data_IF_682076567216
#
_entry.id   IF_682076567216
#
_cell.length_a   1.000
_cell.length_b   1.000
_cell.length_c   1.000
_cell.angle_alpha   90.00
_cell.angle_beta   90.00
_cell.angle_gamma   90.00
#
_symmetry.space_group_name_H-M   'P 1'
#
loop_
_entity.id
_entity.type
_entity.pdbx_description
1 polymer ?
#
# COMPACT_ATOMS: atom_id res chain seq x y z
N UNK A 1 19.94 -8.58 28.31
CA UNK A 1 19.73 -9.86 28.05
C UNK A 1 18.36 -9.80 27.48
N UNK A 2 18.00 -10.56 26.78
CA UNK A 2 16.77 -10.25 25.78
C UNK A 2 16.13 -12.31 27.03
N UNK A 3 14.91 -11.72 27.71
CA UNK A 3 14.37 -12.64 28.68
C UNK A 3 13.60 -13.46 27.41
N UNK A 4 14.01 -14.79 27.13
CA UNK A 4 13.20 -15.90 26.44
C UNK A 4 11.59 -16.36 27.53
N UNK A 5 11.02 -15.24 27.75
CA UNK A 5 9.29 -15.48 28.34
C UNK A 5 8.78 -15.47 27.23
N UNK A 6 7.69 -16.09 26.97
CA UNK A 6 6.66 -15.91 26.20
C UNK A 6 5.90 -14.90 26.61
N UNK A 7 5.72 -14.09 25.26
CA UNK A 7 5.00 -12.42 25.52
C UNK A 7 3.59 -12.64 26.09
N UNK A 8 3.23 -11.77 26.80
CA UNK A 8 1.60 -11.78 27.41
C UNK A 8 0.90 -10.76 26.81
N UNK A 9 -0.36 -10.85 27.27
CA UNK A 9 -1.61 -10.45 26.50
C UNK A 9 -1.71 -8.94 26.44
N UNK A 10 -1.16 -8.30 27.10
CA UNK A 10 -0.75 -7.01 27.26
C UNK A 10 -0.05 -6.80 26.27
N UNK A 11 1.14 -7.35 25.79
CA UNK A 11 1.67 -7.51 24.10
C UNK A 11 1.25 -7.00 23.58
N UNK A 12 0.06 -8.37 23.21
CA UNK A 12 -0.95 -8.29 21.92
C UNK A 12 -1.48 -6.57 21.89
N UNK A 13 -2.27 -5.72 22.84
CA UNK A 13 -2.87 -5.08 22.95
C UNK A 13 -1.94 -3.84 22.27
N UNK A 14 -0.42 -3.47 22.79
CA UNK A 14 0.12 -2.64 22.42
C UNK A 14 0.50 -2.87 20.46
N UNK A 15 0.37 -4.09 20.46
CA UNK A 15 1.15 -4.61 19.01
C UNK A 15 0.50 -4.36 18.21
N UNK A 16 -0.86 -4.71 18.55
CA UNK A 16 -2.42 -4.37 17.87
C UNK A 16 -2.34 -2.71 17.64
N UNK A 17 -2.35 -1.89 18.84
CA UNK A 17 -2.26 -0.87 18.45
C UNK A 17 -1.42 0.36 17.87
N UNK A 18 0.04 -0.69 18.00
CA UNK A 18 1.02 -0.07 16.82
C UNK A 18 0.87 -0.43 15.52
N UNK A 19 0.39 -1.33 15.32
CA UNK A 19 0.21 -2.23 13.29
C UNK A 19 -0.85 -1.28 13.16
N UNK A 20 -2.15 -0.44 13.97
CA UNK A 20 -3.04 0.24 13.61
C UNK A 20 -2.42 1.06 13.18
N UNK A 21 -2.26 2.15 14.28
CA UNK A 21 -1.46 3.38 13.95
C UNK A 21 -0.76 3.18 12.55
N UNK A 22 0.32 1.79 12.82
CA UNK A 22 1.47 2.35 11.69
C UNK A 22 0.69 2.55 9.78
N UNK A 23 -0.27 1.65 9.98
CA UNK A 23 -1.08 1.23 8.73
C UNK A 23 -1.97 2.68 8.18
N UNK A 24 -2.30 3.75 9.71
CA UNK A 24 -2.88 4.61 9.35
C UNK A 24 -2.13 5.67 8.76
N UNK A 25 -1.35 5.76 9.56
CA UNK A 25 -0.18 6.92 8.95
C UNK A 25 0.71 6.76 7.69
N UNK A 26 0.51 5.32 7.02
CA UNK A 26 0.75 4.94 5.60
C UNK A 26 -0.50 5.13 4.70
N UNK A 27 -1.57 5.21 5.13
CA UNK A 27 -2.68 5.94 4.70
C UNK A 27 -2.44 7.08 4.39
N UNK A 28 -2.01 7.98 5.38
CA UNK A 28 -2.36 9.54 5.52
C UNK A 28 -1.28 10.16 4.39
N UNK A 29 0.10 8.75 4.52
CA UNK A 29 0.75 9.49 3.88
C UNK A 29 0.82 9.26 1.83
N UNK A 30 0.02 7.96 1.81
CA UNK A 30 -0.57 8.16 0.36
C UNK A 30 -1.83 8.96 -0.13
N UNK A 31 -2.67 9.39 0.98
CA UNK A 31 -3.49 10.18 0.48
C UNK A 31 -2.83 12.00 -0.03
N UNK A 32 -1.88 12.14 1.06
CA UNK A 32 -0.93 13.54 0.71
C UNK A 32 -0.24 13.41 -0.27
N UNK A 33 0.08 12.23 -0.65
CA UNK A 33 0.88 11.69 -2.00
C UNK A 33 -0.05 12.01 -2.96
N UNK A 34 -1.16 11.46 -3.36
CA UNK A 34 -2.87 11.60 -4.14
C UNK A 34 -2.94 12.99 -4.23
N UNK A 35 -3.42 13.54 -3.16
CA UNK A 35 -3.66 15.49 -3.43
C UNK A 35 -2.54 16.10 -4.16
N UNK A 36 -1.34 16.01 -3.88
CA UNK A 36 -0.03 16.64 -4.45
C UNK A 36 -0.01 16.03 -5.79
N UNK A 37 -0.55 15.17 -6.23
CA UNK A 37 -0.25 14.46 -8.00
C UNK A 37 -1.37 15.33 -8.43
N UNK A 38 -2.38 15.53 -7.79
CA UNK A 38 -3.46 15.87 -8.21
C UNK A 38 -3.48 17.65 -8.44
N UNK A 39 -2.66 18.06 -7.45
CA UNK A 39 -2.51 19.76 -7.63
C UNK A 39 -1.33 20.14 -8.74
N UNK A 40 -0.43 18.97 -8.51
CA UNK A 40 0.51 19.13 -9.78
C UNK A 40 0.06 18.77 -11.20
N UNK A 41 -0.54 17.87 -11.15
CA UNK A 41 -1.54 18.21 -12.78
C UNK A 41 -2.42 19.16 -13.19
N UNK A 42 -3.17 19.71 -11.96
CA UNK A 42 -3.82 21.08 -12.23
C UNK A 42 -2.68 22.44 -12.24
N UNK A 43 -1.53 22.43 -11.44
CA UNK A 43 -0.51 23.36 -12.05
C UNK A 43 0.16 23.12 -13.09
N UNK A 44 0.16 22.02 -13.67
CA UNK A 44 1.00 21.39 -15.12
C UNK A 44 0.34 22.09 -16.26
N UNK A 45 -1.37 21.87 -15.65
CA UNK A 45 -2.11 22.01 -16.90
C UNK A 45 -2.16 23.36 -17.63
N UNK A 46 -2.28 24.27 -16.61
CA UNK A 46 -1.88 25.99 -16.80
C UNK A 46 -0.45 26.23 -16.98
N UNK A 47 0.23 25.96 -16.78
CA UNK A 47 1.75 25.93 -17.36
C UNK A 47 2.14 25.41 -18.75
N UNK A 48 1.26 24.93 -19.27
CA UNK A 48 1.80 24.14 -20.46
C UNK A 48 0.72 24.42 -21.35
N UNK A 49 1.52 25.18 -22.62
CA UNK A 49 0.81 26.16 -23.66
C UNK A 49 -0.32 24.77 -24.55
N UNK A 50 -1.92 24.89 -24.87
CA UNK A 50 -2.45 24.19 -25.55
C UNK A 50 -2.45 23.73 -27.02
N UNK A 51 -1.55 24.30 -27.67
CA UNK A 51 -1.68 23.84 -29.13
C UNK A 51 -0.02 22.73 -29.12
N UNK A 52 1.12 22.78 -28.30
CA UNK A 52 1.92 22.02 -28.81
C UNK A 52 1.92 20.46 -28.17
N UNK A 53 1.10 20.23 -27.37
CA UNK A 53 0.60 18.82 -26.56
C UNK A 53 1.05 19.15 -24.82
N UNK A 54 0.79 18.20 -24.47
CA UNK A 54 0.73 18.60 -22.75
C UNK A 54 0.96 16.93 -22.27
N UNK A 55 1.94 17.19 -21.09
CA UNK A 55 1.47 16.11 -20.11
C UNK A 55 0.83 16.26 -18.91
N UNK A 56 -0.15 15.39 -18.73
CA UNK A 56 -0.96 15.14 -17.60
C UNK A 56 -0.47 13.81 -16.78
N UNK A 57 -0.92 14.36 -15.72
CA UNK A 57 -0.92 13.16 -14.17
C UNK A 57 -2.43 12.77 -13.94
N UNK A 58 -2.94 11.67 -14.63
CA UNK A 58 -4.22 11.43 -14.39
C UNK A 58 -3.77 10.09 -13.57
N UNK A 59 -5.34 9.66 -13.15
CA UNK A 59 -5.65 8.60 -12.28
C UNK A 59 -7.01 7.98 -13.18
N UNK A 60 -6.13 6.77 -13.45
CA UNK A 60 -7.07 5.93 -14.50
C UNK A 60 -6.99 4.98 -13.77
N UNK A 61 -8.53 4.10 -14.13
CA UNK A 61 -8.59 2.94 -13.62
C UNK A 61 -8.09 1.68 -14.82
N UNK A 62 -7.68 0.35 -14.57
CA UNK A 62 -7.24 -0.24 -15.06
C UNK A 62 -6.33 -1.47 -14.20
N UNK A 63 -7.28 -2.96 -14.82
CA UNK A 63 -7.21 -4.31 -13.99
C UNK A 63 -7.67 -4.26 -12.64
N UNK A 64 -8.81 -3.45 -12.90
CA UNK A 64 -9.97 -3.63 -11.56
C UNK A 64 -9.17 -2.96 -10.52
N UNK A 65 -8.37 -1.38 -10.51
CA UNK A 65 -7.60 -0.90 -10.07
C UNK A 65 -7.49 0.79 -9.94
N UNK A 66 -7.59 1.39 -9.30
CA UNK A 66 -7.32 3.24 -9.85
C UNK A 66 -5.80 3.18 -9.17
N UNK A 67 -5.02 3.53 -10.37
CA UNK A 67 -3.60 4.01 -10.70
C UNK A 67 -3.40 5.45 -11.52
N UNK A 68 -1.90 5.78 -10.64
CA UNK A 68 -1.68 7.52 -11.38
C UNK A 68 -0.92 6.30 -12.43
N UNK A 69 -0.98 7.71 -13.64
CA UNK A 69 -0.30 7.77 -14.59
C UNK A 69 -0.03 8.95 -15.41
N UNK A 70 1.30 8.55 -16.08
CA UNK A 70 1.48 10.19 -16.62
C UNK A 70 1.09 9.89 -17.97
N UNK A 71 0.43 10.62 -18.58
CA UNK A 71 0.04 10.64 -20.31
C UNK A 71 0.28 11.86 -20.71
N UNK A 72 0.85 11.99 -22.36
CA UNK A 72 1.00 12.48 -22.63
C UNK A 72 -0.02 12.73 -23.93
N UNK A 73 -0.87 14.13 -24.15
CA UNK A 73 -1.47 14.26 -24.97
C UNK A 73 -1.03 14.70 -26.00
N UNK A 74 -1.61 14.57 -27.05
CA UNK A 74 -1.17 15.19 -28.50
C UNK A 74 -2.09 15.71 -29.23
N UNK A 75 -2.49 16.71 -30.24
CA UNK A 75 -3.10 17.14 -31.17
C UNK A 75 -3.11 16.55 -32.15
N UNK A 76 -3.88 15.65 -33.02
CA UNK A 76 -3.44 15.44 -34.62
C UNK A 76 -3.95 15.98 -35.65
N UNK A 77 -3.56 15.93 -36.67
CA UNK A 77 -3.79 16.91 -37.28
C UNK A 77 -5.36 16.99 -38.08
N UNK A 78 -6.31 16.35 -37.66
CA UNK A 78 -7.37 16.12 -37.72
C UNK A 78 -8.15 17.49 -36.26
N UNK A 79 -7.22 18.49 -35.50
CA UNK A 79 -7.60 18.91 -34.56
C UNK A 79 -8.07 17.94 -32.96
N UNK A 80 -8.64 16.86 -33.50
CA UNK A 80 -8.69 15.69 -32.47
C UNK A 80 -7.62 15.18 -31.23
N UNK A 81 -8.10 15.40 -29.42
CA UNK A 81 -6.83 15.28 -28.92
C UNK A 81 -6.78 13.41 -28.78
N UNK A 82 -5.23 13.22 -28.33
CA UNK A 82 -5.37 12.00 -28.57
C UNK A 82 -4.39 11.45 -27.14
N UNK A 83 -4.25 10.96 -26.12
CA UNK A 83 -3.34 10.50 -25.00
C UNK A 83 -2.63 9.24 -25.07
N UNK A 84 -1.58 8.89 -24.92
CA UNK A 84 -0.78 7.85 -25.03
C UNK A 84 -0.09 7.87 -23.29
N UNK A 85 -0.01 6.63 -22.83
CA UNK A 85 0.99 6.63 -21.51
C UNK A 85 2.60 6.93 -22.00
N UNK A 86 3.03 7.47 -20.81
CA UNK A 86 4.06 7.43 -20.75
C UNK A 86 4.53 6.61 -19.64
N UNK A 87 6.07 6.92 -19.43
CA UNK A 87 7.06 6.19 -18.31
C UNK A 87 7.09 8.08 -17.40
N UNK A 88 7.24 7.35 -15.92
CA UNK A 88 7.20 8.54 -14.97
C UNK A 88 8.90 8.81 -14.89
N UNK A 89 9.36 7.35 -15.09
CA UNK A 89 11.05 7.52 -14.93
C UNK A 89 11.37 8.50 -16.45
N UNK A 90 12.35 9.14 -15.96
CA UNK A 90 12.78 10.28 -16.85
C UNK A 90 12.57 11.33 -17.27
N UNK A 91 10.96 11.59 -16.67
CA UNK A 91 9.84 12.39 -17.20
C UNK A 91 10.55 13.88 -17.57
N UNK A 92 11.12 14.12 -16.54
CA UNK A 92 12.25 15.83 -16.99
C UNK A 92 12.69 15.87 -18.31
N UNK A 93 13.29 14.59 -18.96
CA UNK A 93 13.79 15.12 -20.43
C UNK A 93 12.56 14.89 -21.40
N UNK A 94 11.25 15.29 -21.00
CA UNK A 94 10.34 15.42 -21.96
C UNK A 94 9.79 16.74 -22.13
N UNK A 95 10.09 17.37 -21.01
CA UNK A 95 10.24 18.96 -21.21
C UNK A 95 10.90 19.02 -22.16
N UNK A 96 10.66 20.01 -23.15
CA UNK A 96 11.53 20.50 -24.43
C UNK A 96 11.52 22.18 -24.43
N UNK A 97 12.75 22.58 -24.06
CA UNK A 97 12.70 23.86 -24.43
C UNK A 97 12.27 24.07 -25.43
N UNK A 98 11.17 25.31 -25.28
CA UNK A 98 10.45 25.95 -26.90
C UNK A 98 10.48 27.35 -26.08
N UNK A 99 9.94 28.59 -27.45
CA UNK A 99 10.09 29.88 -27.26
C UNK A 99 8.86 30.22 -26.34
N UNK A 100 7.61 29.10 -26.69
CA UNK A 100 6.28 29.49 -25.93
C UNK A 100 6.68 28.55 -24.42
N UNK A 101 7.78 28.45 -23.98
CA UNK A 101 7.23 27.54 -22.83
C UNK A 101 8.48 28.30 -21.88
N UNK A 102 9.33 29.29 -22.67
CA UNK A 102 10.91 29.77 -21.55
C UNK A 102 10.70 30.18 -20.33
N UNK A 103 9.29 30.91 -19.89
CA UNK A 103 8.90 31.41 -18.52
C UNK A 103 8.78 30.27 -17.37
N UNK A 104 7.82 28.91 -17.49
CA UNK A 104 7.71 28.02 -17.34
C UNK A 104 8.56 26.79 -17.14
N UNK A 105 9.22 26.78 -18.05
CA UNK A 105 10.31 25.91 -18.55
C UNK A 105 10.88 25.00 -17.18
N UNK A 106 11.98 25.72 -16.51
CA UNK A 106 12.44 25.63 -15.51
C UNK A 106 11.61 24.47 -14.13
N UNK A 107 10.16 25.50 -13.88
CA UNK A 107 9.44 24.58 -13.11
C UNK A 107 8.54 23.49 -13.78
N UNK A 108 8.12 23.56 -14.74
CA UNK A 108 7.91 22.65 -15.52
C UNK A 108 9.03 21.07 -15.07
N UNK A 109 10.09 21.44 -15.12
CA UNK A 109 10.90 20.03 -15.04
C UNK A 109 10.93 19.70 -13.61
N UNK A 110 11.28 20.47 -12.44
CA UNK A 110 11.07 20.87 -11.18
C UNK A 110 9.57 19.91 -10.83
N UNK A 111 8.51 20.00 -10.93
CA UNK A 111 7.49 19.63 -11.31
C UNK A 111 7.29 17.70 -11.71
N UNK A 112 8.05 17.54 -12.95
CA UNK A 112 8.19 16.47 -13.58
C UNK A 112 9.35 15.25 -12.73
N UNK A 113 10.12 16.11 -12.10
CA UNK A 113 11.14 15.36 -10.70
C UNK A 113 10.48 15.11 -9.72
N UNK A 114 9.08 16.12 -8.97
CA UNK A 114 8.54 15.84 -8.30
C UNK A 114 7.61 14.36 -8.21
N UNK A 115 7.16 14.69 -9.58
CA UNK A 115 6.10 13.79 -10.07
C UNK A 115 6.61 12.00 -10.05
N UNK A 116 8.13 11.93 -10.20
CA UNK A 116 8.62 10.98 -10.42
C UNK A 116 9.09 10.08 -8.88
N UNK A 117 9.09 11.17 -8.05
CA UNK A 117 9.79 11.00 -6.34
C UNK A 117 8.47 10.46 -5.78
N UNK A 118 7.25 11.40 -5.92
CA UNK A 118 5.86 10.94 -5.32
C UNK A 118 5.31 9.31 -5.91
N UNK A 119 5.37 9.18 -7.46
CA UNK A 119 5.01 8.10 -7.92
C UNK A 119 5.72 6.94 -6.83
N UNK A 120 7.44 6.86 -6.76
CA UNK A 120 8.10 6.26 -6.42
C UNK A 120 7.92 6.03 -4.91
N UNK A 121 7.71 6.83 -4.13
CA UNK A 121 7.17 6.69 -2.12
C UNK A 121 5.85 6.65 -2.25
N UNK A 122 4.72 6.96 -3.66
CA UNK A 122 3.60 6.03 -3.20
C UNK A 122 3.68 4.66 -3.54
N UNK A 123 4.64 4.17 -4.39
CA UNK A 123 4.87 2.57 -4.52
C UNK A 123 5.01 2.02 -3.53
N UNK A 124 6.07 2.50 -3.11
CA UNK A 124 6.74 2.19 -2.03
C UNK A 124 6.14 1.43 -0.41
N UNK A 125 4.86 2.92 -0.22
CA UNK A 125 3.90 2.94 0.83
C UNK A 125 2.91 1.71 0.69
N UNK A 126 2.25 1.29 -0.95
CA UNK A 126 1.53 0.32 -0.94
C UNK A 126 2.03 -0.79 -1.17
N UNK A 127 3.31 -1.02 -1.01
CA UNK A 127 4.01 -2.18 -1.02
C UNK A 127 4.35 -2.79 0.00
N UNK A 128 4.30 -1.66 1.07
CA UNK A 128 4.55 -1.80 2.78
C UNK A 128 3.51 -2.34 3.18
N UNK A 129 2.21 -1.86 3.15
CA UNK A 129 1.07 -2.42 3.41
C UNK A 129 0.60 -3.51 3.25
N UNK A 130 0.80 -4.14 1.30
CA UNK A 130 0.56 -4.88 1.11
C UNK A 130 1.00 -6.25 1.58
N UNK A 131 2.35 -6.17 1.88
CA UNK A 131 3.30 -6.83 2.59
C UNK A 131 3.07 -7.26 3.96
N UNK A 132 2.75 -5.92 4.27
CA UNK A 132 1.92 -6.15 6.15
C UNK A 132 0.98 -7.04 6.15
N UNK A 133 -0.09 -6.66 5.60
CA UNK A 133 -0.96 -7.78 4.69
C UNK A 133 -0.81 -8.96 5.05
N UNK A 134 -0.28 -9.37 3.79
CA UNK A 134 0.20 -10.37 2.99
C UNK A 134 0.92 -11.63 4.09
N UNK A 135 1.69 -10.92 4.70
CA UNK A 135 2.57 -11.33 6.08
C UNK A 135 2.22 -12.40 6.67
N UNK A 136 1.19 -11.70 7.28
CA UNK A 136 0.47 -11.61 8.66
C UNK A 136 -0.25 -12.60 8.59
N UNK A 137 -1.14 -12.60 7.36
CA UNK A 137 -2.30 -13.94 6.80
C UNK A 137 -1.84 -15.00 6.18
N UNK A 138 -0.88 -14.78 5.88
CA UNK A 138 0.40 -15.93 5.74
C UNK A 138 0.80 -16.74 7.02
N UNK A 139 1.64 -15.92 7.71
CA UNK A 139 2.09 -16.34 9.20
C UNK A 139 0.87 -16.93 9.90
N UNK A 140 -0.18 -16.31 9.87
CA UNK A 140 -1.34 -16.60 10.84
C UNK A 140 -1.67 -18.10 10.50
N UNK A 141 -2.36 -18.65 8.80
CA UNK A 141 -2.72 -19.41 8.60
C UNK A 141 -1.53 -20.98 8.37
N UNK A 142 -0.96 -20.60 8.35
CA UNK A 142 0.47 -21.76 8.96
C UNK A 142 0.00 -22.13 10.18
N UNK A 143 -0.02 -21.09 11.06
CA UNK A 143 0.28 -21.61 12.28
C UNK A 143 -1.14 -21.93 13.31
N UNK A 144 -2.28 -21.52 12.92
CA UNK A 144 -3.55 -22.41 12.91
C UNK A 144 -3.75 -23.67 12.84
N UNK A 145 -3.08 -24.07 11.68
CA UNK A 145 -3.35 -25.67 11.87
C UNK A 145 -2.77 -26.24 12.81
N UNK A 146 -1.29 -26.14 13.22
CA UNK A 146 -0.78 -26.80 14.46
C UNK A 146 -1.38 -26.13 15.85
N UNK A 147 -1.73 -25.25 15.80
CA UNK A 147 -2.41 -25.11 16.97
C UNK A 147 -3.65 -25.61 17.18
N UNK A 148 -4.66 -25.53 15.70
CA UNK A 148 -5.99 -26.47 16.41
C UNK A 148 -5.45 -28.15 16.44
N UNK A 149 -4.42 -28.89 16.05
CA UNK A 149 -3.87 -30.25 16.09
C UNK A 149 -3.50 -30.08 18.03
N UNK A 150 -2.95 -28.98 18.14
CA UNK A 150 -2.56 -29.28 19.55
C UNK A 150 -3.66 -28.78 20.93
N UNK A 151 -4.45 -28.14 20.27
CA UNK A 151 -5.80 -27.73 20.99
C UNK A 151 -6.82 -29.56 21.15
N UNK A 152 -6.89 -30.49 20.00
CA UNK A 152 -7.21 -31.66 20.09
C UNK A 152 -6.85 -32.45 20.56
N UNK A 153 -6.07 -32.45 21.18
CA UNK A 153 -4.53 -33.32 21.50
C UNK A 153 -4.83 -32.93 22.95
N UNK A 154 -4.55 -31.87 23.63
CA UNK A 154 -4.95 -31.57 25.00
C UNK A 154 -6.28 -31.73 25.74
N UNK A 155 -7.58 -31.29 24.65
CA UNK A 155 -8.69 -31.67 24.58
C UNK A 155 -9.04 -33.02 25.28
N UNK A 156 -8.77 -34.43 24.69
CA UNK A 156 -8.60 -35.53 24.10
C UNK A 156 -8.01 -36.54 25.55
N UNK A 157 -7.03 -35.42 26.00
CA UNK A 157 -5.93 -35.86 26.92
C UNK A 157 -6.76 -35.60 28.21
N UNK A 158 -7.53 -34.16 28.46
CA UNK A 158 -8.08 -34.04 29.51
C UNK A 158 -9.41 -34.39 29.44
N UNK A 159 -10.57 -34.92 28.48
CA UNK A 159 -11.30 -35.63 28.21
C UNK A 159 -10.79 -37.06 29.38
N UNK A 160 -9.63 -37.89 28.85
CA UNK A 160 -9.20 -39.26 28.83
C UNK A 160 -8.47 -39.00 30.57
N UNK A 161 -8.47 -38.38 31.17
CA UNK A 161 -7.92 -38.23 32.29
C UNK A 161 -8.86 -37.79 33.26
N UNK A 162 -10.13 -36.96 32.69
CA UNK A 162 -10.93 -36.92 33.91
C UNK A 162 -12.22 -38.33 33.72
N UNK A 163 -12.06 -38.58 32.66
CA UNK A 163 -12.88 -40.26 33.07
C UNK A 163 -12.26 -41.38 33.65
N UNK A 164 -11.18 -40.79 33.70
CA UNK A 164 -10.00 -41.84 34.33
C UNK A 164 -10.42 -41.86 36.34
N UNK A 165 -10.45 -40.19 36.65
CA UNK A 165 -10.56 -40.13 38.09
C UNK A 165 -12.29 -40.02 38.25
N UNK A 166 -13.10 -39.97 37.68
CA UNK A 166 -14.67 -39.72 37.95
C UNK A 166 -14.62 -41.33 38.01
N UNK A 167 -14.32 -42.27 37.44
CA UNK A 167 -14.14 -43.88 37.54
C UNK A 167 -13.30 -44.18 39.12
N UNK A 168 -12.48 -43.49 39.39
CA UNK A 168 -12.21 -43.95 40.65
C UNK A 168 -12.61 -43.42 42.12
N UNK A 169 -13.91 -42.54 41.71
CA UNK A 169 -14.40 -41.92 43.15
C UNK A 169 -15.60 -42.80 43.17
N UNK A 170 -16.54 -43.83 42.70
CA UNK A 170 -17.26 -44.40 43.29
C UNK A 170 -17.12 -46.05 43.98
N UNK A 171 -16.16 -45.73 44.59
CA UNK A 171 -15.64 -47.62 45.04
C UNK A 171 -15.33 -46.79 46.69
N UNK A 172 -15.74 -46.28 47.83
CA UNK A 172 -15.55 -46.55 49.02
C UNK A 172 -16.94 -45.70 49.93
N UNK A 173 -18.27 -46.94 49.76
CA UNK A 173 -19.44 -47.03 50.32
C UNK A 173 -19.52 -48.08 51.18
N UNK A 174 -19.25 -49.15 51.52
CA UNK A 174 -20.18 -49.93 52.61
C UNK A 174 -19.06 -50.66 53.34
#
# INVERSE_FOLDING_TARGET
>A
MVRNQPPEIDDFAVALTAARKAVEETENLIRIIDSTLERIDSLMYVMQPFQSGRIGIKRVFSNGRLRWQVRIFRQLRSRKWVSSFASHKGLRRRVKRSREWEANYKFLQLLCDRVTLLFELRSQAVDRLWRFSHGSTRSTRAREAAISDTVALVDGLLERIEARFEGDMELEDE
#
